data_IF_868371504470
#
_entry.id   IF_868371504470
#
_cell.length_a   1.000
_cell.length_b   1.000
_cell.length_c   1.000
_cell.angle_alpha   90.00
_cell.angle_beta   90.00
_cell.angle_gamma   90.00
#
_symmetry.space_group_name_H-M   'P 1'
#
loop_
_entity.id
_entity.type
_entity.pdbx_description
1 polymer ?
#
# COMPACT_ATOMS: atom_id res chain seq x y z
N UNK A 1 2.74 26.26 0.90
CA UNK A 1 2.95 25.28 0.43
C UNK A 1 2.13 24.51 -0.71
N UNK A 2 2.81 24.36 -1.78
CA UNK A 2 1.98 23.59 -2.51
C UNK A 2 1.65 21.71 -2.17
N UNK A 3 0.87 20.85 -2.16
CA UNK A 3 1.18 19.91 -2.05
C UNK A 3 0.96 19.27 -3.32
N UNK A 4 1.61 17.94 -3.46
CA UNK A 4 1.42 17.58 -5.67
C UNK A 4 1.02 15.98 -4.99
N UNK A 5 0.07 15.49 -3.45
CA UNK A 5 -0.08 14.38 -3.18
C UNK A 5 -1.05 14.17 -4.23
N UNK A 6 -0.61 12.89 -4.21
CA UNK A 6 -1.70 11.76 -5.25
C UNK A 6 -2.03 10.23 -4.81
N UNK A 7 -3.55 9.78 -5.06
CA UNK A 7 -3.75 8.61 -5.07
C UNK A 7 -4.10 8.15 -6.11
N UNK A 8 -3.49 7.00 -6.36
CA UNK A 8 -3.93 6.02 -7.61
C UNK A 8 -4.04 4.68 -7.36
N UNK A 9 -5.02 4.18 -8.20
CA UNK A 9 -5.61 2.52 -7.90
C UNK A 9 -5.23 1.95 -9.62
N UNK A 10 -4.35 1.17 -9.27
CA UNK A 10 -4.23 0.40 -10.73
C UNK A 10 -3.33 -1.39 -10.38
N UNK A 11 -3.53 -1.85 -11.31
CA UNK A 11 -2.58 -3.01 -11.58
C UNK A 11 -1.05 -3.46 -12.01
N UNK A 12 -0.06 -3.77 -11.00
CA UNK A 12 1.17 -4.05 -11.28
C UNK A 12 1.26 -4.51 -12.51
N UNK A 13 2.64 -4.08 -13.59
CA UNK A 13 2.48 -4.53 -14.66
C UNK A 13 3.63 -5.48 -15.15
N UNK A 14 4.43 -5.78 -14.13
CA UNK A 14 5.92 -6.30 -13.97
C UNK A 14 6.13 -6.65 -12.54
N UNK A 15 7.05 -7.43 -12.28
CA UNK A 15 7.24 -7.58 -10.60
C UNK A 15 8.01 -6.64 -10.44
N UNK A 16 7.91 -6.17 -9.09
CA UNK A 16 8.69 -5.39 -8.31
C UNK A 16 10.37 -5.65 -8.48
N UNK A 17 11.24 -4.50 -8.51
CA UNK A 17 11.89 -4.60 -8.71
C UNK A 17 13.12 -4.11 -7.28
N UNK A 18 13.59 -5.07 -6.47
CA UNK A 18 14.03 -4.54 -5.35
C UNK A 18 15.88 -4.18 -5.46
N UNK A 19 16.53 -3.10 -5.46
CA UNK A 19 17.49 -2.78 -5.28
C UNK A 19 18.41 -2.47 -4.20
N UNK A 20 19.50 -2.65 -3.57
CA UNK A 20 19.93 -2.11 -2.83
C UNK A 20 21.05 -0.89 -3.05
N UNK A 21 20.66 0.50 -2.50
CA UNK A 21 21.88 1.60 -2.75
C UNK A 21 22.92 1.35 -2.32
N UNK A 22 23.52 2.38 -2.60
CA UNK A 22 24.93 2.41 -2.19
C UNK A 22 25.42 2.95 -0.74
N UNK A 23 24.24 3.53 -0.18
CA UNK A 23 23.63 3.73 0.78
C UNK A 23 23.55 2.61 1.94
N UNK A 24 23.05 1.73 1.48
CA UNK A 24 22.42 -0.34 1.88
C UNK A 24 21.04 0.34 2.16
N UNK A 25 20.10 1.55 1.79
CA UNK A 25 18.74 1.62 1.62
C UNK A 25 18.27 0.56 0.65
N UNK A 26 17.23 -0.20 0.76
CA UNK A 26 16.18 -0.64 0.11
C UNK A 26 15.79 0.30 -1.11
N UNK A 27 15.27 0.18 -2.51
CA UNK A 27 14.73 0.77 -3.06
C UNK A 27 13.72 0.06 -4.15
N UNK A 28 12.78 0.29 -4.42
CA UNK A 28 11.77 -0.74 -5.64
C UNK A 28 11.42 0.17 -6.57
N UNK A 29 11.36 -0.16 -7.17
CA UNK A 29 10.65 0.32 -8.68
C UNK A 29 9.22 -0.43 -9.49
N UNK A 30 8.10 -0.20 -9.50
CA UNK A 30 7.50 -1.01 -10.53
C UNK A 30 6.65 0.21 -11.22
N UNK A 31 5.77 -0.45 -12.06
CA UNK A 31 4.83 0.12 -12.98
C UNK A 31 3.21 -0.21 -12.97
N UNK A 32 2.31 0.53 -12.39
CA UNK A 32 1.04 0.08 -12.87
C UNK A 32 -0.19 0.91 -13.81
N UNK A 33 -0.93 -0.17 -14.24
CA UNK A 33 -1.69 0.06 -15.31
C UNK A 33 -3.18 0.47 -14.66
N UNK A 34 -3.37 1.75 -15.37
CA UNK A 34 -4.63 2.06 -14.64
C UNK A 34 -5.65 2.61 -15.68
N UNK A 35 -6.52 1.65 -15.20
CA UNK A 35 -7.92 1.44 -16.80
C UNK A 35 -8.97 2.29 -16.34
N UNK A 36 -9.38 3.23 -16.83
CA UNK A 36 -10.69 3.86 -16.79
C UNK A 36 -11.80 3.12 -18.04
N UNK A 37 -12.66 2.75 -18.03
CA UNK A 37 -13.84 2.46 -19.00
C UNK A 37 -14.86 3.41 -18.87
N UNK A 38 -15.89 3.91 -20.07
CA UNK A 38 -16.66 4.52 -20.35
C UNK A 38 -17.42 4.64 -21.21
N UNK A 39 -18.82 4.99 -21.49
CA UNK A 39 -19.47 4.60 -22.83
C UNK A 39 -19.75 6.05 -23.55
N UNK A 40 -19.24 5.93 -24.62
CA UNK A 40 -19.61 6.81 -25.10
C UNK A 40 -21.30 7.78 -25.45
N UNK A 41 -21.23 8.58 -25.40
CA UNK A 41 -22.95 9.05 -25.29
C UNK A 41 -23.40 8.83 -26.57
N UNK A 42 -22.24 8.96 -27.74
CA UNK A 42 -22.64 9.45 -29.07
C UNK A 42 -23.30 8.26 -29.86
N UNK A 43 -21.90 7.14 -29.69
CA UNK A 43 -21.66 6.25 -30.61
C UNK A 43 -22.48 4.70 -29.53
N UNK A 44 -22.76 5.22 -28.18
CA UNK A 44 -22.69 3.94 -27.14
C UNK A 44 -22.17 2.80 -26.93
N UNK A 45 -20.49 2.84 -27.80
CA UNK A 45 -19.62 2.08 -27.93
C UNK A 45 -18.92 2.20 -26.74
N UNK A 46 -18.32 1.37 -25.66
CA UNK A 46 -17.77 1.26 -24.73
C UNK A 46 -16.00 1.02 -24.88
N UNK A 47 -15.93 2.96 -24.29
CA UNK A 47 -14.09 2.77 -24.34
C UNK A 47 -13.24 2.92 -23.48
N UNK A 48 -11.88 2.16 -23.72
CA UNK A 48 -11.25 2.16 -22.52
C UNK A 48 -10.04 2.30 -22.64
N UNK A 49 -9.32 3.50 -21.60
CA UNK A 49 -8.02 4.42 -21.64
C UNK A 49 -7.19 3.80 -20.61
N UNK A 50 -5.58 2.92 -21.19
CA UNK A 50 -4.92 2.90 -19.61
C UNK A 50 -4.33 3.64 -19.97
N UNK A 51 -3.84 4.13 -18.37
CA UNK A 51 -2.23 4.98 -17.97
C UNK A 51 -1.77 4.56 -17.42
N UNK A 52 -0.50 4.49 -17.53
CA UNK A 52 0.93 3.64 -17.28
C UNK A 52 1.30 4.73 -15.95
N UNK A 53 1.36 4.34 -14.51
CA UNK A 53 2.31 4.99 -14.03
C UNK A 53 3.52 4.56 -13.62
N UNK A 54 4.60 4.87 -13.08
CA UNK A 54 6.13 4.29 -12.16
C UNK A 54 6.17 4.96 -11.00
N UNK A 55 6.71 3.76 -10.15
CA UNK A 55 6.06 4.37 -8.61
C UNK A 55 7.51 3.44 -8.39
N UNK A 56 8.21 4.38 -7.30
CA UNK A 56 9.44 4.14 -6.30
C UNK A 56 8.90 4.45 -4.86
N UNK A 57 9.66 3.03 -4.48
CA UNK A 57 9.46 3.36 -2.81
C UNK A 57 10.88 2.77 -2.12
N UNK A 58 11.10 3.29 -0.94
CA UNK A 58 12.54 3.45 0.31
C UNK A 58 12.11 2.39 1.47
N UNK A 59 13.40 1.90 1.55
CA UNK A 59 13.04 1.31 2.58
C UNK A 59 12.33 0.22 3.14
N UNK A 60 12.02 0.29 3.97
CA UNK A 60 10.88 -0.94 4.66
C UNK A 60 9.81 -1.11 3.92
N UNK A 61 9.28 0.11 3.67
CA UNK A 61 8.11 -0.21 2.58
C UNK A 61 8.56 -0.68 1.16
N UNK A 62 9.77 -0.46 0.07
CA UNK A 62 10.72 -1.46 -0.57
C UNK A 62 10.35 -2.68 -0.01
N UNK A 63 11.15 -2.97 0.88
CA UNK A 63 11.32 -4.60 0.96
C UNK A 63 9.88 -5.43 1.50
N UNK A 64 8.97 -4.72 1.80
CA UNK A 64 7.73 -5.67 2.48
C UNK A 64 6.96 -5.22 0.97
N UNK A 65 7.12 -4.63 0.10
CA UNK A 65 6.18 -4.17 -1.25
C UNK A 65 6.68 -5.62 -2.02
N UNK A 66 7.94 -6.16 -2.11
CA UNK A 66 9.17 -6.77 -2.76
C UNK A 66 8.67 -8.01 -2.17
N UNK A 67 8.18 -8.52 -1.44
CA UNK A 67 8.14 -9.62 -0.38
C UNK A 67 6.55 -9.61 -0.63
N UNK A 68 5.59 -9.55 -1.00
CA UNK A 68 3.94 -9.18 -1.39
C UNK A 68 3.21 -8.92 -2.49
N UNK A 69 4.21 -8.50 -3.40
CA UNK A 69 3.55 -7.82 -4.22
C UNK A 69 4.57 -8.45 -5.67
N UNK A 70 3.36 -9.14 -6.38
CA UNK A 70 3.77 -9.62 -7.63
C UNK A 70 3.06 -8.81 -8.97
N UNK A 71 3.42 -9.10 -10.01
CA UNK A 71 2.87 -8.68 -11.55
C UNK A 71 1.60 -9.42 -11.46
N UNK A 72 0.22 -8.25 -12.02
CA UNK A 72 -1.16 -8.04 -11.49
C UNK A 72 -1.57 -8.48 -10.30
N UNK A 73 -1.21 -8.29 -9.23
CA UNK A 73 -1.48 -7.54 -8.13
C UNK A 73 -1.99 -6.00 -8.32
N UNK A 74 -3.32 -6.12 -7.61
CA UNK A 74 -3.99 -4.31 -7.55
C UNK A 74 -3.46 -3.97 -6.28
N UNK A 75 -3.16 -2.13 -6.39
CA UNK A 75 -2.60 -1.95 -5.11
C UNK A 75 -3.17 -0.63 -5.69
N UNK A 76 -3.20 0.21 -3.88
CA UNK A 76 -3.59 1.52 -4.38
C UNK A 76 -2.33 1.74 -3.53
N UNK A 77 -1.76 3.07 -4.22
CA UNK A 77 -0.43 3.83 -4.06
C UNK A 77 -0.82 4.96 -3.89
N UNK A 78 0.02 5.79 -2.72
CA UNK A 78 -0.55 7.04 -2.17
C UNK A 78 0.99 7.79 -2.41
N UNK A 79 1.31 8.93 -2.56
CA UNK A 79 2.62 9.40 -2.85
C UNK A 79 2.37 10.74 -3.35
N UNK A 80 3.61 11.53 -3.33
CA UNK A 80 3.80 12.81 -4.41
C UNK A 80 4.30 12.07 -5.70
N UNK A 81 3.73 12.74 -6.62
CA UNK A 81 4.10 12.85 -8.04
C UNK A 81 5.15 14.03 -8.28
N UNK A 82 6.02 13.53 -8.85
CA UNK A 82 7.47 14.30 -9.29
C UNK A 82 7.64 13.86 -10.82
N UNK A 83 8.55 15.30 -11.12
CA UNK A 83 9.32 14.83 -12.80
C UNK A 83 10.21 15.06 -12.44
N UNK A 84 10.91 13.85 -13.13
CA UNK A 84 12.13 13.34 -12.93
C UNK A 84 12.12 14.00 -15.17
N UNK A 85 13.48 14.58 -14.89
CA UNK A 85 14.01 15.30 -16.13
C UNK A 85 15.56 14.49 -16.44
N UNK A 86 15.86 13.94 -17.59
CA UNK A 86 17.07 13.02 -17.99
C UNK A 86 17.53 14.04 -19.27
N UNK A 87 18.86 13.98 -19.97
CA UNK A 87 19.60 14.09 -20.84
C UNK A 87 19.96 12.71 -21.47
N UNK A 88 19.55 12.50 -22.84
CA UNK A 88 19.83 11.22 -23.47
C UNK A 88 21.38 11.38 -24.60
N UNK A 89 22.22 10.77 -24.10
CA UNK A 89 23.49 10.16 -25.08
C UNK A 89 23.58 11.30 -26.03
N UNK A 90 21.89 11.74 -27.32
CA UNK A 90 22.08 12.38 -28.04
C UNK A 90 21.66 14.06 -27.88
N UNK A 91 21.48 14.47 -26.51
CA UNK A 91 21.79 15.59 -26.17
C UNK A 91 19.99 15.95 -26.47
N UNK A 92 19.22 15.11 -26.37
CA UNK A 92 17.68 15.65 -26.17
C UNK A 92 17.01 15.34 -24.87
N UNK A 93 16.80 16.33 -24.44
CA UNK A 93 16.05 16.68 -22.74
C UNK A 93 14.12 15.64 -22.86
N UNK A 94 14.18 14.55 -22.02
CA UNK A 94 13.40 14.17 -21.60
C UNK A 94 12.92 14.05 -20.05
N UNK A 95 11.59 14.02 -20.32
CA UNK A 95 10.73 13.95 -19.02
C UNK A 95 9.67 12.83 -18.35
N UNK A 96 9.76 12.12 -17.50
CA UNK A 96 8.50 11.53 -16.96
C UNK A 96 8.42 11.66 -15.66
N UNK A 97 7.06 11.59 -15.51
CA UNK A 97 6.33 11.92 -14.03
C UNK A 97 6.19 10.08 -13.15
N UNK A 98 7.11 9.93 -12.10
CA UNK A 98 7.30 9.24 -11.29
C UNK A 98 6.43 9.84 -10.10
N UNK A 99 5.58 8.59 -9.31
CA UNK A 99 4.91 8.50 -7.88
C UNK A 99 6.11 8.29 -7.00
N UNK A 100 6.58 8.85 -6.06
CA UNK A 100 7.34 8.43 -5.02
C UNK A 100 6.36 8.23 -3.90
N UNK A 101 6.31 6.84 -3.24
CA UNK A 101 5.41 6.29 -2.34
C UNK A 101 5.12 6.64 -1.10
N UNK A 102 4.47 6.92 -0.56
CA UNK A 102 4.52 7.18 0.82
C UNK A 102 3.69 5.87 1.49
N UNK A 103 2.91 5.53 1.09
CA UNK A 103 2.21 3.90 1.53
C UNK A 103 1.62 3.01 0.04
N UNK A 104 1.53 2.42 0.40
CA UNK A 104 1.50 1.02 -0.74
C UNK A 104 0.82 0.55 -0.17
N UNK A 105 -0.43 -0.68 -0.63
CA UNK A 105 -1.41 -1.48 0.25
C UNK A 105 -1.92 -2.62 -1.08
N UNK A 106 -2.10 -3.49 -0.56
CA UNK A 106 -3.10 -4.49 -1.88
C UNK A 106 -4.22 -3.97 -1.53
N UNK A 107 -5.04 -4.42 -3.01
CA UNK A 107 -6.55 -3.35 -2.89
C UNK A 107 -7.16 -5.26 -2.34
N UNK A 108 -8.39 -4.95 -1.32
CA UNK A 108 -9.05 -5.91 -1.08
C UNK A 108 -10.02 -5.91 -1.90
N UNK A 109 -10.88 -5.62 -3.03
CA UNK A 109 -11.78 -5.31 -3.75
C UNK A 109 -12.23 -6.88 -4.26
N UNK A 110 -11.09 -7.74 -4.69
CA UNK A 110 -10.99 -8.70 -5.45
C UNK A 110 -10.13 -10.13 -4.91
N UNK A 111 -9.50 -9.68 -3.88
CA UNK A 111 -8.34 -10.30 -2.94
C UNK A 111 -8.20 -10.72 -1.50
N UNK A 112 -8.02 -11.39 -1.62
CA UNK A 112 -7.83 -11.67 0.27
C UNK A 112 -6.88 -11.37 0.26
N UNK A 113 -5.64 -11.01 1.85
CA UNK A 113 -4.23 -11.32 1.99
C UNK A 113 -4.36 -11.10 3.55
N UNK A 114 -3.18 -11.93 3.83
CA UNK A 114 -2.58 -12.40 5.35
C UNK A 114 -2.06 -11.35 5.57
N UNK A 115 -2.20 -10.30 6.73
CA UNK A 115 -0.98 -9.79 6.94
C UNK A 115 -0.04 -10.15 8.33
N UNK A 116 1.20 -9.96 8.12
CA UNK A 116 2.31 -10.58 8.77
C UNK A 116 2.98 -9.34 9.38
N UNK A 117 3.06 -8.91 10.86
CA UNK A 117 4.09 -7.76 10.72
C UNK A 117 5.56 -7.79 10.96
N UNK A 118 6.42 -7.15 10.16
CA UNK A 118 7.50 -6.85 10.17
C UNK A 118 7.95 -5.99 11.68
N UNK A 119 9.17 -6.25 12.43
CA UNK A 119 9.34 -6.20 13.43
C UNK A 119 10.50 -4.53 12.84
N UNK A 120 9.68 -3.70 14.03
CA UNK A 120 10.39 -2.37 13.73
C UNK A 120 11.70 -2.42 13.86
N UNK A 121 12.53 -1.83 13.03
CA UNK A 121 13.57 -1.51 13.38
C UNK A 121 14.01 -0.41 14.38
N UNK A 122 14.75 -1.40 15.55
CA UNK A 122 14.37 -0.38 16.75
C UNK A 122 15.45 0.68 16.91
N UNK A 123 15.32 2.06 15.89
CA UNK A 123 15.87 3.40 16.12
C UNK A 123 15.36 4.21 17.37
N UNK A 124 16.10 3.97 18.69
CA UNK A 124 15.81 4.80 19.84
C UNK A 124 14.60 4.60 20.68
N UNK A 125 14.54 3.87 21.90
CA UNK A 125 14.24 4.41 23.35
C UNK A 125 12.70 4.82 23.31
N UNK A 126 12.28 3.66 23.48
CA UNK A 126 10.49 3.80 24.89
C UNK A 126 10.58 2.53 25.23
N UNK A 127 11.42 2.23 26.78
CA UNK A 127 11.10 1.35 27.85
C UNK A 127 9.64 1.07 27.60
N UNK A 128 9.15 -0.29 27.41
CA UNK A 128 7.81 -1.19 27.69
C UNK A 128 7.40 -0.37 29.19
N UNK A 129 6.18 0.11 29.60
CA UNK A 129 5.91 -0.54 30.63
C UNK A 129 6.03 -1.56 31.34
N UNK A 130 6.33 -2.01 32.52
CA UNK A 130 6.52 -3.07 32.97
C UNK A 130 5.19 -3.64 33.43
N UNK A 131 5.35 -4.90 32.97
CA UNK A 131 3.78 -5.92 33.39
C UNK A 131 3.57 -5.90 34.81
N UNK A 132 2.53 -5.05 35.33
CA UNK A 132 2.21 -5.43 36.33
C UNK A 132 1.32 -6.74 36.63
N UNK A 133 1.67 -7.00 37.86
CA UNK A 133 1.73 -8.74 38.28
C UNK A 133 0.04 -8.72 38.31
N UNK A 134 -0.91 -9.72 38.17
CA UNK A 134 -2.43 -9.91 37.97
C UNK A 134 -2.30 -10.14 39.24
N UNK A 135 -2.68 -9.12 40.43
CA UNK A 135 -3.87 -9.80 41.28
C UNK A 135 -4.91 -11.01 41.30
N UNK A 136 -5.00 -11.95 41.81
CA UNK A 136 -6.05 -13.05 41.75
C UNK A 136 -7.41 -12.10 42.96
N UNK A 137 -8.06 -11.95 41.66
CA UNK A 137 -9.54 -11.65 42.23
C UNK A 137 -10.24 -12.69 42.92
N UNK A 138 -10.67 -13.44 43.62
CA UNK A 138 -11.76 -14.45 44.07
C UNK A 138 -13.02 -14.46 43.19
N UNK A 139 -13.01 -15.67 42.42
CA UNK A 139 -14.66 -16.25 41.78
C UNK A 139 -15.74 -15.59 42.53
N UNK A 140 -17.03 -14.58 42.64
CA UNK A 140 -17.92 -14.57 43.09
C UNK A 140 -19.01 -15.44 41.54
N UNK A 141 -19.92 -15.74 42.67
CA UNK A 141 -20.70 -16.87 41.91
C UNK A 141 -22.10 -16.34 41.02
N UNK A 142 -22.22 -16.65 39.98
CA UNK A 142 -22.85 -16.20 38.93
C UNK A 142 -24.66 -16.48 39.50
N UNK A 143 -25.58 -15.58 39.75
CA UNK A 143 -27.05 -16.06 40.20
C UNK A 143 -27.80 -16.44 38.81
N UNK A 144 -28.17 -17.49 38.80
CA UNK A 144 -28.98 -18.02 37.72
C UNK A 144 -30.25 -17.27 37.69
N UNK A 145 -30.63 -16.78 36.59
CA UNK A 145 -32.15 -16.14 36.10
C UNK A 145 -32.48 -17.33 35.68
N UNK A 146 -33.73 -18.06 36.29
CA UNK A 146 -34.56 -18.71 35.54
C UNK A 146 -35.44 -17.72 34.57
N UNK A 147 -36.15 -18.20 33.41
CA UNK A 147 -37.00 -17.99 32.54
C UNK A 147 -38.18 -18.09 33.01
N UNK A 148 -38.65 -17.16 33.05
CA UNK A 148 -39.98 -17.52 33.01
C UNK A 148 -40.91 -17.52 32.05
N UNK A 149 -41.81 -18.38 31.44
CA UNK A 149 -43.09 -18.11 30.18
C UNK A 149 -43.63 -17.53 30.21
N UNK A 150 -43.92 -16.77 29.34
CA UNK A 150 -44.96 -15.84 29.09
C UNK A 150 -45.96 -15.52 27.95
N UNK A 151 -46.87 -15.91 27.75
CA UNK A 151 -47.80 -16.40 26.40
C UNK A 151 -48.46 -15.11 26.48
N UNK A 152 -48.34 -15.14 24.84
CA UNK A 152 -49.54 -14.07 24.30
C UNK A 152 -48.71 -13.67 22.67
#
# INVERSE_FOLDING_TARGET
>A
MADNQITVVGNITRDPELKFLTSGNAAMKFSIAVSRRWQNRQTQEWEEKTSYFDVQAYGSLAENCANSLQKGTRVVVTGRIEQRTWETESGDKRSAFEINADEIAPSLKWATAVITRTPRAEGSGFSAPAERPTSSRPQESTPTYAFDEEPF
#
